data_IF_070817196191
#
_entry.id   IF_070817196191
#
_cell.length_a   1.000
_cell.length_b   1.000
_cell.length_c   1.000
_cell.angle_alpha   90.00
_cell.angle_beta   90.00
_cell.angle_gamma   90.00
#
_symmetry.space_group_name_H-M   'P 1'
#
loop_
_entity.id
_entity.type
_entity.pdbx_description
1 polymer ?
#
# COMPACT_ATOMS: atom_id res chain seq x y z
N UNK A 1 -4.27 2.79 1.09
CA UNK A 1 -2.95 2.29 1.96
C UNK A 1 -1.77 2.69 1.47
N UNK A 2 -0.91 3.17 1.66
CA UNK A 2 0.09 3.57 1.17
C UNK A 2 1.56 2.58 1.84
N UNK A 3 2.84 1.72 0.91
CA UNK A 3 3.21 0.93 0.94
C UNK A 3 5.01 1.21 0.84
N UNK A 4 4.91 2.41 1.19
CA UNK A 4 6.42 2.87 0.86
C UNK A 4 6.68 3.15 2.26
N UNK A 5 8.18 3.07 2.46
CA UNK A 5 8.89 3.40 3.86
C UNK A 5 8.37 5.05 4.66
N UNK A 6 8.80 4.35 6.25
CA UNK A 6 7.96 5.30 6.89
C UNK A 6 8.98 6.95 6.21
N UNK A 7 9.90 6.70 6.00
CA UNK A 7 10.58 8.30 5.51
C UNK A 7 9.63 9.00 4.95
N UNK A 8 9.43 7.69 3.72
CA UNK A 8 8.90 8.48 2.22
C UNK A 8 8.11 8.93 2.50
N UNK A 9 6.60 8.55 3.75
CA UNK A 9 5.42 8.80 3.93
C UNK A 9 5.16 9.95 4.81
N UNK A 10 6.29 10.04 5.69
CA UNK A 10 6.36 11.02 6.47
C UNK A 10 6.75 12.62 5.99
N UNK A 11 7.57 12.31 4.76
CA UNK A 11 8.02 13.64 4.16
C UNK A 11 6.77 14.18 3.11
N UNK A 12 5.82 13.05 2.75
CA UNK A 12 4.72 13.54 1.85
C UNK A 12 4.19 12.56 1.20
N UNK A 13 2.63 12.18 1.58
CA UNK A 13 1.58 11.67 1.59
C UNK A 13 0.75 12.21 0.54
N UNK A 14 -0.40 10.91 0.66
CA UNK A 14 -2.34 12.03 -0.23
C UNK A 14 -2.93 11.92 1.39
N UNK A 15 -3.80 12.51 1.62
CA UNK A 15 -4.50 12.67 2.74
C UNK A 15 -5.43 11.42 2.81
N UNK A 16 -5.27 11.33 3.83
CA UNK A 16 -6.52 9.77 5.19
C UNK A 16 -5.48 8.64 4.35
N UNK A 17 -4.20 8.60 3.28
CA UNK A 17 -3.37 7.59 3.47
C UNK A 17 -3.33 7.04 4.74
N UNK A 18 -2.81 5.17 4.92
CA UNK A 18 -2.22 5.36 5.95
C UNK A 18 -1.47 3.85 5.53
N UNK A 19 -0.09 4.40 6.71
CA UNK A 19 0.89 3.82 6.10
C UNK A 19 1.27 2.38 6.72
N UNK A 20 1.82 1.34 5.95
CA UNK A 20 1.80 0.09 5.77
C UNK A 20 3.31 -0.53 5.08
N UNK A 21 4.30 0.11 5.93
CA UNK A 21 5.46 -0.38 4.80
C UNK A 21 5.44 -1.88 4.46
N UNK A 22 6.19 -1.85 2.73
CA UNK A 22 6.25 -2.93 2.70
C UNK A 22 7.67 -4.08 2.97
N UNK A 23 7.99 -3.08 3.81
CA UNK A 23 9.16 -4.18 4.85
C UNK A 23 8.56 -4.42 5.94
N UNK A 24 7.51 -4.22 6.60
CA UNK A 24 6.49 -4.45 7.86
C UNK A 24 5.73 -5.63 7.37
N UNK A 25 5.11 -5.60 6.22
CA UNK A 25 3.80 -5.68 5.82
C UNK A 25 3.34 -7.17 6.54
N UNK A 26 4.20 -8.16 6.29
CA UNK A 26 4.55 -9.71 6.51
C UNK A 26 4.13 -9.66 7.67
N UNK A 27 4.31 -8.71 8.73
CA UNK A 27 4.10 -9.15 10.12
C UNK A 27 2.83 -7.70 10.71
N UNK A 28 2.14 -7.43 9.67
CA UNK A 28 1.35 -6.13 9.84
C UNK A 28 -0.17 -6.20 9.24
N UNK A 29 0.22 -7.23 8.47
CA UNK A 29 -1.55 -7.14 7.80
C UNK A 29 -2.63 -7.90 8.19
N UNK A 30 -2.37 -8.18 9.30
CA UNK A 30 -3.25 -9.42 10.01
C UNK A 30 -4.18 -7.91 10.71
N UNK A 31 -3.77 -6.51 10.56
CA UNK A 31 -3.94 -5.11 11.41
C UNK A 31 -5.26 -4.94 10.38
N UNK A 32 -5.42 -5.23 8.69
CA UNK A 32 -6.52 -4.99 7.94
C UNK A 32 -7.55 -6.02 8.25
N UNK A 33 -8.62 -5.24 7.31
CA UNK A 33 -9.62 -6.07 7.56
C UNK A 33 -9.98 -6.36 6.18
N UNK A 34 -10.73 -7.69 6.35
CA UNK A 34 -10.82 -8.57 5.08
C UNK A 34 -12.13 -8.09 4.50
N UNK A 35 -13.12 -7.04 4.91
CA UNK A 35 -14.52 -6.54 4.56
C UNK A 35 -14.46 -5.52 3.94
N UNK A 36 -13.07 -5.10 3.82
CA UNK A 36 -12.59 -3.72 3.13
C UNK A 36 -11.98 -3.96 2.17
N UNK A 37 -12.32 -3.18 0.67
CA UNK A 37 -11.92 -2.95 -0.35
C UNK A 37 -10.23 -2.22 -0.27
N UNK A 38 -8.50 -2.35 -0.76
CA UNK A 38 -7.68 -1.72 -0.14
C UNK A 38 -7.10 -1.18 -1.61
N UNK A 39 -7.15 0.35 -1.70
CA UNK A 39 -6.49 0.98 -2.99
C UNK A 39 -5.00 1.25 -2.14
N UNK A 40 -4.21 0.15 -2.85
CA UNK A 40 -2.31 0.17 -2.55
C UNK A 40 -1.68 1.45 -3.60
N UNK A 41 -1.09 2.39 -2.99
CA UNK A 41 -0.43 2.93 -3.66
C UNK A 41 1.22 2.84 -3.02
N UNK A 42 2.02 3.04 -3.94
CA UNK A 42 3.84 3.36 -3.66
C UNK A 42 4.20 4.33 -4.64
N UNK A 43 5.48 4.60 -4.70
CA UNK A 43 5.98 5.58 -5.78
C UNK A 43 5.61 5.66 -6.87
N UNK A 44 5.95 4.85 -7.63
CA UNK A 44 5.70 4.32 -8.81
C UNK A 44 4.92 3.09 -9.34
N UNK A 45 4.08 2.41 -8.42
CA UNK A 45 3.25 1.35 -8.51
C UNK A 45 4.35 -0.18 -8.62
N UNK A 46 5.55 0.00 -8.62
CA UNK A 46 6.00 -1.61 -8.55
C UNK A 46 6.13 -2.26 -7.44
N UNK A 47 5.88 -1.24 -6.24
CA UNK A 47 6.27 -2.06 -4.18
C UNK A 47 4.82 -2.75 -4.33
N UNK A 48 3.86 -1.67 -4.40
CA UNK A 48 2.27 -1.44 -4.11
C UNK A 48 1.63 -2.85 -5.30
N UNK A 49 2.42 -3.24 -6.44
CA UNK A 49 2.13 -4.30 -6.78
C UNK A 49 2.57 -5.70 -6.45
N UNK A 50 3.79 -5.79 -5.61
CA UNK A 50 4.45 -6.70 -5.13
C UNK A 50 2.98 -7.25 -3.28
N UNK A 51 2.99 -5.72 -2.81
CA UNK A 51 2.08 -5.60 -1.79
C UNK A 51 0.76 -6.34 -2.26
N UNK A 52 -0.21 -5.76 -3.34
CA UNK A 52 -1.24 -6.44 -3.82
C UNK A 52 -1.24 -8.04 -4.13
N UNK A 53 -0.19 -8.70 -4.34
CA UNK A 53 -0.17 -10.08 -4.88
C UNK A 53 0.26 -10.63 -3.76
N UNK A 54 0.88 -10.21 -2.41
CA UNK A 54 0.90 -10.62 -1.32
C UNK A 54 -0.50 -11.04 -0.62
N UNK A 55 -1.39 -9.48 -0.28
CA UNK A 55 -2.43 -9.50 0.06
C UNK A 55 -3.43 -10.35 -0.42
N UNK A 56 -3.60 -10.34 -2.07
CA UNK A 56 -4.78 -11.26 -2.61
C UNK A 56 -4.42 -12.53 -2.23
N UNK A 57 -2.91 -12.59 -1.92
CA UNK A 57 -2.84 -14.43 -1.68
C UNK A 57 -3.45 -14.72 0.10
N UNK A 58 -3.42 -13.77 1.02
CA UNK A 58 -3.96 -13.87 2.02
C UNK A 58 -5.24 -13.42 2.19
N UNK A 59 -6.32 -13.29 0.93
CA UNK A 59 -7.44 -13.03 0.79
C UNK A 59 -8.21 -12.15 0.74
N UNK A 60 -7.02 -10.84 1.03
CA UNK A 60 -7.56 -9.43 0.50
C UNK A 60 -8.24 -8.82 -0.74
N UNK A 61 -9.10 -8.34 -0.84
CA UNK A 61 -9.51 -7.61 -1.97
C UNK A 61 -8.70 -6.26 -2.36
N UNK A 62 -7.91 -6.09 -2.89
CA UNK A 62 -7.31 -4.90 -3.12
C UNK A 62 -6.81 -4.33 -4.58
N UNK A 63 -6.27 -3.74 -4.83
CA UNK A 63 -6.59 -2.74 -6.55
C UNK A 63 -4.91 -1.62 -5.87
N UNK A 64 -3.99 -2.14 -7.09
CA UNK A 64 -2.84 -1.46 -7.43
C UNK A 64 -2.88 -0.13 -7.93
N UNK A 65 -2.66 1.33 -7.54
CA UNK A 65 -2.60 2.40 -7.71
C UNK A 65 -1.86 2.66 -8.69
N UNK A 66 -1.96 2.59 -10.01
CA UNK A 66 -0.67 2.09 -11.38
C UNK A 66 -0.19 3.86 -11.61
N UNK A 67 1.18 3.69 -11.53
CA UNK A 67 1.48 4.98 -11.59
C UNK A 67 1.95 5.39 -9.80
N UNK A 68 1.48 5.06 -9.27
CA UNK A 68 1.66 5.65 -7.48
C UNK A 68 1.71 7.03 -7.39
N UNK A 69 2.47 7.53 -6.33
CA UNK A 69 2.62 9.14 -6.02
C UNK A 69 2.85 9.85 -7.48
N UNK A 70 4.00 9.23 -8.42
CA UNK A 70 4.50 9.44 -9.58
C UNK A 70 3.40 10.02 -10.54
N UNK A 71 2.30 9.83 -10.70
CA UNK A 71 0.80 10.00 -11.30
C UNK A 71 0.07 11.11 -10.69
N UNK A 72 0.88 11.49 -9.68
CA UNK A 72 -0.12 12.73 -8.94
C UNK A 72 0.86 14.40 -9.13
N UNK A 73 1.92 14.12 -9.55
CA UNK A 73 2.83 15.18 -9.65
C UNK A 73 2.42 15.85 -11.19
#
# INVERSE_FOLDING_TARGET
MDVREVEEFEALHLEGAHNFPLSQLADTYEQLDKDNLYYVICKSGMRSARACQFLAEQGFEVTNVQGGMDAFE
#
